data_IF_626602741908
#
_entry.id   IF_626602741908
#
_cell.length_a   1.000
_cell.length_b   1.000
_cell.length_c   1.000
_cell.angle_alpha   90.00
_cell.angle_beta   90.00
_cell.angle_gamma   90.00
#
_symmetry.space_group_name_H-M   'P 1'
#
loop_
_entity.id
_entity.type
_entity.pdbx_description
1 polymer ?
#
# COMPACT_ATOMS: atom_id res chain seq x y z
N UNK A 1 -21.65 -7.16 13.07
CA UNK A 1 -22.08 -7.25 11.92
C UNK A 1 -22.37 -9.26 10.86
N UNK A 2 -22.96 -8.51 10.03
CA UNK A 2 -22.82 -10.23 9.13
C UNK A 2 -22.00 -9.99 7.84
N UNK A 3 -20.88 -10.92 7.09
CA UNK A 3 -20.43 -11.14 6.35
C UNK A 3 -20.77 -10.15 5.30
N UNK A 4 -21.88 -10.09 4.96
CA UNK A 4 -22.45 -9.46 3.73
C UNK A 4 -22.75 -7.76 4.22
N UNK A 5 -22.66 -7.26 5.51
CA UNK A 5 -22.92 -6.20 5.78
C UNK A 5 -21.30 -5.66 5.87
N UNK A 6 -20.25 -6.66 6.39
CA UNK A 6 -18.58 -5.79 6.54
C UNK A 6 -18.57 -6.12 4.84
N UNK A 7 -18.91 -6.93 3.68
CA UNK A 7 -18.78 -6.69 2.83
C UNK A 7 -19.06 -5.65 2.32
N UNK A 8 -20.14 -5.20 2.20
CA UNK A 8 -20.57 -4.09 1.44
C UNK A 8 -20.07 -2.45 2.03
N UNK A 9 -20.29 -2.43 3.44
CA UNK A 9 -19.45 -1.15 4.21
C UNK A 9 -17.84 -0.65 3.60
N UNK A 10 -17.07 -1.97 3.53
CA UNK A 10 -15.91 -1.73 2.43
C UNK A 10 -15.62 -2.70 1.19
N UNK A 11 -16.52 -2.22 0.86
CA UNK A 11 -16.65 -2.58 -0.67
C UNK A 11 -15.63 -3.52 -1.19
N UNK A 12 -16.37 -4.77 -0.48
CA UNK A 12 -15.32 -6.41 -0.80
C UNK A 12 -16.25 -6.90 -1.09
N UNK A 13 -15.92 -7.89 -2.11
CA UNK A 13 -16.53 -9.38 -2.25
C UNK A 13 -16.21 -9.99 -1.14
N UNK A 14 -17.43 -10.83 -0.23
CA UNK A 14 -17.62 -11.70 0.91
C UNK A 14 -17.17 -12.55 0.31
N UNK A 15 -16.65 -13.13 -0.15
CA UNK A 15 -15.15 -14.19 -1.01
C UNK A 15 -14.02 -13.47 -0.44
N UNK A 16 -13.46 -12.56 -0.25
CA UNK A 16 -12.63 -12.13 0.49
C UNK A 16 -12.21 -11.94 1.87
N UNK A 17 -13.37 -11.67 2.67
CA UNK A 17 -13.48 -11.63 3.68
C UNK A 17 -13.49 -13.16 4.24
N UNK A 18 -13.91 -14.61 3.86
CA UNK A 18 -13.47 -15.47 4.03
C UNK A 18 -12.21 -16.31 3.55
N UNK A 19 -11.31 -15.83 2.64
CA UNK A 19 -10.51 -15.62 2.27
C UNK A 19 -9.16 -15.25 3.65
N UNK A 20 -9.84 -14.21 4.06
CA UNK A 20 -9.02 -13.70 4.94
C UNK A 20 -8.93 -14.26 6.16
N UNK A 21 -10.15 -15.11 6.28
CA UNK A 21 -10.51 -15.57 7.46
C UNK A 21 -9.79 -16.93 7.08
N UNK A 22 -10.15 -17.53 6.25
CA UNK A 22 -9.00 -18.94 5.86
C UNK A 22 -7.86 -18.99 5.94
N UNK A 23 -7.43 -18.00 5.80
CA UNK A 23 -5.31 -17.53 5.84
C UNK A 23 -5.32 -16.62 7.65
N UNK A 24 -6.12 -16.64 8.28
CA UNK A 24 -5.96 -16.84 9.66
C UNK A 24 -5.75 -15.11 9.88
N UNK A 25 -6.37 -13.87 8.79
CA UNK A 25 -6.13 -12.72 9.08
C UNK A 25 -7.73 -12.01 9.48
N UNK A 26 -8.50 -13.14 9.97
CA UNK A 26 -9.62 -12.52 10.55
C UNK A 26 -10.29 -13.54 11.09
N UNK A 27 -10.79 -13.94 12.60
CA UNK A 27 -11.91 -14.94 13.62
C UNK A 27 -12.40 -14.04 14.14
N UNK A 28 -13.58 -13.47 13.35
CA UNK A 28 -14.89 -13.26 13.82
C UNK A 28 -15.69 -14.07 14.32
N UNK A 29 -16.32 -14.07 16.02
CA UNK A 29 -17.05 -14.64 16.28
C UNK A 29 -18.28 -15.34 15.65
N UNK A 30 -18.78 -16.68 16.31
CA UNK A 30 -19.95 -17.32 15.57
C UNK A 30 -21.05 -17.10 16.83
N UNK A 31 -22.26 -16.60 16.23
CA UNK A 31 -23.65 -16.68 16.37
C UNK A 31 -24.22 -17.71 16.70
N UNK A 32 -25.77 -17.96 17.13
CA UNK A 32 -26.45 -19.20 16.82
C UNK A 32 -26.52 -19.33 15.29
N UNK A 33 -26.82 -20.93 15.11
CA UNK A 33 -27.23 -21.12 13.90
C UNK A 33 -25.50 -21.07 13.36
N UNK A 34 -24.56 -21.02 13.89
CA UNK A 34 -23.14 -21.20 12.97
C UNK A 34 -22.80 -19.91 12.10
N UNK A 35 -23.92 -18.52 12.45
CA UNK A 35 -23.48 -17.50 11.63
C UNK A 35 -21.99 -16.74 12.00
N UNK A 36 -21.61 -16.36 11.11
CA UNK A 36 -20.09 -15.08 11.29
C UNK A 36 -20.76 -14.20 11.61
N UNK A 37 -20.44 -13.38 13.21
CA UNK A 37 -20.65 -12.04 13.36
C UNK A 37 -19.02 -11.52 13.96
N UNK A 38 -19.09 -9.98 13.19
CA UNK A 38 -17.86 -9.60 13.11
C UNK A 38 -18.16 -7.84 14.10
N UNK A 39 -17.26 -8.57 14.93
CA UNK A 39 -17.28 -7.44 16.22
C UNK A 39 -16.50 -6.04 15.36
N UNK A 40 -16.36 -4.77 16.58
CA UNK A 40 -15.59 -3.72 16.33
C UNK A 40 -14.28 -4.25 16.09
N UNK A 41 -13.81 -4.75 16.93
CA UNK A 41 -12.52 -5.26 16.58
C UNK A 41 -11.53 -5.53 15.12
N UNK A 42 -13.05 -6.90 14.86
CA UNK A 42 -12.63 -6.92 13.79
C UNK A 42 -12.55 -6.34 12.09
N UNK A 43 -13.92 -4.64 12.60
CA UNK A 43 -13.75 -3.98 11.64
C UNK A 43 -12.95 -2.94 11.28
N UNK A 44 -12.21 -2.43 12.65
CA UNK A 44 -10.85 -2.32 12.89
C UNK A 44 -9.47 -3.00 12.16
N UNK A 45 -9.51 -4.20 12.00
CA UNK A 45 -8.82 -5.31 11.48
C UNK A 45 -8.84 -5.08 10.26
N UNK A 46 -10.18 -5.39 9.73
CA UNK A 46 -10.41 -5.30 8.10
C UNK A 46 -10.35 -3.99 7.48
N UNK A 47 -9.74 -2.73 8.24
CA UNK A 47 -9.92 -1.50 7.83
C UNK A 47 -8.27 -1.29 7.62
N UNK A 48 -7.77 -1.84 8.56
CA UNK A 48 -5.94 -1.80 8.44
C UNK A 48 -5.91 -2.79 7.46
N UNK A 49 -6.35 -3.91 7.32
CA UNK A 49 -5.88 -4.82 5.94
C UNK A 49 -6.33 -3.85 4.78
N UNK A 50 -7.39 -3.35 4.65
CA UNK A 50 -8.04 -2.58 2.95
C UNK A 50 -6.88 -1.59 3.16
N UNK A 51 -6.76 -0.31 3.82
CA UNK A 51 -5.97 0.53 4.06
C UNK A 51 -4.23 0.03 3.54
N UNK A 52 -3.66 -1.06 4.08
CA UNK A 52 -2.58 -1.28 3.79
C UNK A 52 -2.43 -1.76 2.51
N UNK A 53 -3.38 -2.40 1.86
CA UNK A 53 -3.39 -3.00 0.70
C UNK A 53 -3.63 -1.68 -0.55
N UNK A 54 -4.36 -0.53 0.21
CA UNK A 54 -4.36 0.21 -1.06
C UNK A 54 -3.12 1.00 -1.05
N UNK A 55 -2.50 0.93 0.04
CA UNK A 55 -0.93 1.83 0.12
C UNK A 55 0.46 0.64 -0.75
N UNK A 56 -0.11 -0.37 -1.58
CA UNK A 56 0.74 -1.93 -1.57
C UNK A 56 1.53 -2.49 -1.13
N UNK A 57 1.23 -2.27 0.23
CA UNK A 57 1.90 -3.53 1.31
C UNK A 57 1.31 -4.90 0.86
N UNK A 58 2.78 -5.92 1.12
CA UNK A 58 2.38 -7.21 0.47
C UNK A 58 1.60 -8.02 1.63
N UNK A 59 0.40 -8.75 1.02
CA UNK A 59 -0.55 -9.58 1.88
C UNK A 59 0.28 -10.34 3.32
N UNK A 60 1.51 -10.90 3.04
CA UNK A 60 2.36 -11.34 4.20
C UNK A 60 2.69 -10.60 5.46
N UNK A 61 3.37 -9.13 4.86
CA UNK A 61 3.77 -8.35 5.83
C UNK A 61 2.68 -8.02 6.40
N UNK A 62 1.32 -7.74 5.79
CA UNK A 62 -0.10 -7.14 6.41
C UNK A 62 -0.13 -8.36 7.64
N UNK A 63 -0.27 -9.57 7.36
CA UNK A 63 -0.57 -10.72 8.11
C UNK A 63 1.03 -10.72 9.35
N UNK A 64 2.21 -9.90 9.38
CA UNK A 64 3.10 -10.20 10.15
C UNK A 64 3.03 -9.38 11.25
N UNK A 65 2.17 -8.16 11.15
CA UNK A 65 2.62 -7.12 11.96
C UNK A 65 0.89 -6.93 12.61
N UNK A 66 0.16 -7.56 11.98
CA UNK A 66 -1.57 -7.87 12.83
C UNK A 66 -1.33 -9.33 13.72
N UNK A 67 -0.18 -10.27 13.67
CA UNK A 67 -0.17 -11.20 14.34
C UNK A 67 0.77 -11.33 15.11
N UNK A 68 1.89 -10.33 14.63
CA UNK A 68 3.05 -10.03 16.00
C UNK A 68 2.19 -10.16 17.33
N UNK A 69 2.69 -10.92 18.42
CA UNK A 69 2.82 -10.08 19.89
C UNK A 69 3.76 -9.84 20.85
N UNK A 70 5.11 -10.11 19.92
CA UNK A 70 5.80 -9.66 20.06
C UNK A 70 5.93 -7.55 19.56
N UNK A 71 5.70 -6.67 20.27
CA UNK A 71 5.98 -5.42 19.60
C UNK A 71 7.02 -4.89 19.17
N UNK A 72 8.07 -5.42 19.25
CA UNK A 72 9.94 -5.31 18.63
C UNK A 72 9.62 -5.73 17.07
N UNK A 73 9.10 -7.00 17.03
CA UNK A 73 8.99 -7.64 15.66
C UNK A 73 7.92 -6.87 14.81
N UNK A 74 6.43 -6.35 15.58
CA UNK A 74 5.82 -5.69 14.70
C UNK A 74 6.10 -4.57 14.19
N UNK A 75 6.80 -3.88 14.94
CA UNK A 75 7.81 -2.29 14.41
C UNK A 75 8.73 -2.87 13.57
N UNK A 76 9.25 -3.95 13.70
CA UNK A 76 10.18 -4.12 12.47
C UNK A 76 9.63 -3.99 10.95
N UNK A 77 8.56 -4.75 11.07
CA UNK A 77 7.55 -4.96 9.78
C UNK A 77 7.15 -3.82 9.19
N UNK A 78 6.77 -2.78 10.46
CA UNK A 78 6.35 -1.40 10.08
C UNK A 78 7.20 -0.75 9.35
N UNK A 79 8.63 -0.63 10.21
CA UNK A 79 9.68 0.34 9.82
C UNK A 79 9.99 0.09 8.09
N UNK A 80 10.20 -1.24 8.07
CA UNK A 80 10.25 -1.34 6.74
C UNK A 80 9.68 -1.29 5.23
N UNK A 81 8.09 -1.53 5.67
CA UNK A 81 7.12 -0.75 5.13
C UNK A 81 6.69 0.35 4.96
N UNK A 82 7.19 1.30 6.43
CA UNK A 82 7.32 2.77 6.27
C UNK A 82 8.32 3.34 5.36
N UNK A 83 9.47 2.77 5.43
CA UNK A 83 11.03 2.90 4.58
C UNK A 83 10.34 2.77 3.42
N UNK A 84 9.83 1.51 2.51
CA UNK A 84 8.96 1.14 1.46
C UNK A 84 7.73 1.86 0.68
N UNK A 85 7.16 2.68 1.45
CA UNK A 85 6.26 3.45 1.07
C UNK A 85 6.81 4.89 0.86
N UNK A 86 7.87 5.36 1.85
CA UNK A 86 8.45 6.95 1.90
C UNK A 86 9.20 7.23 0.43
N UNK A 87 10.24 5.73 -0.18
CA UNK A 87 11.08 5.61 -0.98
C UNK A 87 9.97 5.63 -2.62
N UNK A 88 8.79 4.97 -2.32
CA UNK A 88 7.96 5.34 -3.34
C UNK A 88 7.30 6.28 -3.45
N UNK A 89 6.65 6.86 -2.35
CA UNK A 89 6.28 8.71 -2.13
C UNK A 89 7.55 9.68 -3.20
N UNK A 90 8.50 9.74 -2.60
CA UNK A 90 9.40 10.44 -3.38
C UNK A 90 9.81 10.01 -4.77
N UNK A 91 9.61 8.54 -5.17
CA UNK A 91 9.79 8.82 -6.60
C UNK A 91 8.43 9.23 -7.48
N UNK A 92 7.53 9.39 -6.99
CA UNK A 92 6.16 9.30 -7.31
C UNK A 92 6.14 10.99 -7.27
N UNK A 93 6.52 11.69 -6.11
CA UNK A 93 7.08 12.89 -6.02
C UNK A 93 7.83 13.37 -7.49
N UNK A 94 9.10 12.99 -7.45
CA UNK A 94 9.47 13.44 -8.70
C UNK A 94 9.35 12.80 -10.20
N UNK A 95 8.52 12.12 -10.52
CA UNK A 95 7.49 11.64 -11.53
C UNK A 95 6.76 13.33 -12.10
N UNK A 96 5.80 13.18 -10.66
CA UNK A 96 4.91 15.19 -11.08
C UNK A 96 5.65 16.14 -11.22
N UNK A 97 7.34 16.34 -10.45
CA UNK A 97 7.83 17.54 -10.78
C UNK A 97 8.28 17.23 -12.52
N UNK A 98 8.78 16.29 -12.43
CA UNK A 98 9.19 16.40 -14.52
C UNK A 98 7.94 16.29 -14.84
N UNK A 99 6.53 16.20 -14.83
CA UNK A 99 5.11 15.84 -15.56
C UNK A 99 4.95 17.85 -15.51
N UNK A 100 5.57 18.07 -14.01
CA UNK A 100 4.79 19.87 -13.83
C UNK A 100 5.87 20.79 -14.62
N UNK A 101 7.30 20.17 -15.11
CA UNK A 101 8.49 20.77 -16.01
C UNK A 101 8.02 20.76 -17.62
N UNK A 102 7.67 20.15 -17.47
CA UNK A 102 6.95 19.73 -19.09
C UNK A 102 6.07 20.38 -19.29
N UNK A 103 4.67 20.31 -18.05
CA UNK A 103 3.32 21.61 -18.26
C UNK A 103 3.82 22.87 -18.16
N UNK A 104 4.75 23.19 -17.74
CA UNK A 104 5.46 25.13 -17.31
C UNK A 104 6.15 24.85 -18.62
N UNK A 105 6.96 24.05 -19.60
CA UNK A 105 7.56 24.37 -20.37
C UNK A 105 6.96 25.50 -21.70
N UNK A 106 7.86 26.16 -22.18
CA UNK A 106 7.11 26.87 -23.28
C UNK A 106 7.91 26.73 -24.77
N UNK A 107 8.91 25.55 -24.21
CA UNK A 107 9.81 25.56 -25.71
C UNK A 107 9.42 24.69 -26.78
N UNK A 108 9.17 25.12 -28.28
CA UNK A 108 8.49 23.99 -29.34
C UNK A 108 9.15 22.62 -28.99
N UNK A 109 10.00 22.07 -28.74
CA UNK A 109 10.96 20.89 -28.90
C UNK A 109 11.14 20.44 -26.78
N UNK A 110 10.02 20.28 -26.38
CA UNK A 110 10.63 19.62 -24.62
C UNK A 110 11.47 18.97 -24.30
N UNK A 111 12.33 18.58 -25.41
CA UNK A 111 13.74 17.74 -24.87
C UNK A 111 14.31 18.61 -24.85
N UNK A 112 14.16 20.18 -25.71
CA UNK A 112 15.07 21.04 -25.44
C UNK A 112 15.51 21.82 -24.09
N UNK A 113 14.03 21.88 -23.57
CA UNK A 113 14.26 22.49 -21.97
C UNK A 113 14.75 22.35 -21.10
N UNK A 114 15.76 23.39 -20.52
CA UNK A 114 17.00 23.33 -19.46
C UNK A 114 16.25 22.32 -18.44
N UNK A 115 14.59 22.95 -17.98
CA UNK A 115 14.26 22.96 -16.73
C UNK A 115 13.97 21.52 -16.65
N UNK A 116 12.98 20.66 -17.52
CA UNK A 116 12.59 19.24 -18.14
C UNK A 116 13.60 18.41 -17.86
N UNK A 117 15.62 18.81 -18.92
CA UNK A 117 16.41 18.05 -18.68
C UNK A 117 16.94 17.97 -17.23
N UNK A 118 16.95 18.92 -16.47
CA UNK A 118 17.41 19.13 -15.46
C UNK A 118 16.68 17.59 -14.30
N UNK A 119 15.65 17.52 -14.23
CA UNK A 119 14.82 16.72 -13.70
C UNK A 119 15.37 14.86 -14.22
N UNK A 120 16.01 15.04 -15.49
CA UNK A 120 16.38 13.71 -16.23
C UNK A 120 17.38 13.45 -15.85
N UNK A 121 18.46 14.91 -15.35
CA UNK A 121 20.02 14.55 -15.51
C UNK A 121 20.72 13.04 -14.57
N UNK A 122 20.01 13.07 -13.71
CA UNK A 122 20.19 11.83 -12.77
C UNK A 122 19.94 9.98 -13.40
N UNK A 123 19.10 10.43 -14.20
CA UNK A 123 18.81 8.92 -14.84
C UNK A 123 19.66 8.99 -16.34
N UNK A 124 20.31 10.25 -17.04
CA UNK A 124 20.72 9.94 -17.91
C UNK A 124 22.16 9.74 -17.85
N UNK A 125 23.04 9.91 -16.77
CA UNK A 125 23.86 9.78 -15.89
C UNK A 125 24.74 7.98 -15.84
N UNK A 126 24.72 7.54 -17.40
CA UNK A 126 24.91 5.86 -17.25
C UNK A 126 26.26 5.95 -16.51
N UNK A 127 26.69 5.13 -15.65
CA UNK A 127 27.69 4.50 -14.64
C UNK A 127 28.70 4.35 -15.63
N UNK A 128 29.23 4.57 -16.43
CA UNK A 128 29.57 4.34 -17.47
C UNK A 128 31.70 4.32 -16.60
N UNK A 129 31.43 2.76 -15.77
CA UNK A 129 32.94 2.33 -15.02
C UNK A 129 32.94 0.76 -15.56
N UNK A 130 33.64 0.66 -17.01
CA UNK A 130 34.05 -0.47 -17.28
C UNK A 130 35.38 -0.65 -16.70
N UNK A 131 36.13 -1.01 -15.81
CA UNK A 131 37.46 -1.67 -15.72
C UNK A 131 37.79 -2.16 -14.11
#
# INVERSE_FOLDING_TARGET
>A
MTIGQVADHFGLPAHVLRHWESVGLLSPARAEGDRRRYTRDDLFRVASIVRAKQAGLPLPDIRAFLAARDPAARKDVLRRNHRALQDRMAALQSALDLLEAGLNCSHEDIATCPTYQAHLAASVQVTGSVR
#
